data_IF_213536465420
#
_entry.id   IF_213536465420
#
_cell.length_a   1.000
_cell.length_b   1.000
_cell.length_c   1.000
_cell.angle_alpha   90.00
_cell.angle_beta   90.00
_cell.angle_gamma   90.00
#
_symmetry.space_group_name_H-M   'P 1'
#
loop_
_entity.id
_entity.type
_entity.pdbx_description
1 polymer ?
#
# COMPACT_ATOMS: atom_id res chain seq x y z
N UNK A 1 -56.58 25.95 -3.06
CA UNK A 1 -55.96 24.61 -4.21
C UNK A 1 -54.87 24.19 -4.87
N UNK A 2 -54.62 25.52 -5.66
CA UNK A 2 -53.18 25.21 -6.21
C UNK A 2 -51.65 25.24 -5.46
N UNK A 3 -51.54 26.01 -4.60
CA UNK A 3 -50.71 26.17 -3.64
C UNK A 3 -50.80 24.89 -3.04
N UNK A 4 -51.52 24.34 -2.28
CA UNK A 4 -51.75 22.68 -1.80
C UNK A 4 -50.80 21.70 -2.25
N UNK A 5 -51.36 21.42 -3.90
CA UNK A 5 -50.80 20.60 -4.72
C UNK A 5 -49.17 21.03 -5.07
N UNK A 6 -49.15 22.56 -5.14
CA UNK A 6 -47.78 22.71 -5.42
C UNK A 6 -46.71 22.15 -4.13
N UNK A 7 -46.75 22.63 -2.77
CA UNK A 7 -46.07 22.16 -2.11
C UNK A 7 -45.91 20.45 -1.19
N UNK A 8 -47.23 19.55 -2.11
CA UNK A 8 -46.97 18.57 -2.20
C UNK A 8 -45.81 18.01 -3.23
N UNK A 9 -46.02 18.37 -3.83
CA UNK A 9 -44.97 18.15 -5.40
C UNK A 9 -43.43 18.67 -4.79
N UNK A 10 -43.17 19.48 -4.46
CA UNK A 10 -42.11 20.08 -4.16
C UNK A 10 -41.31 19.11 -2.56
N UNK A 11 -42.49 18.96 -1.99
CA UNK A 11 -42.31 17.89 -0.41
C UNK A 11 -41.98 16.23 -0.99
N UNK A 12 -42.56 15.64 -2.44
CA UNK A 12 -42.62 14.58 -2.60
C UNK A 12 -41.54 14.79 -3.44
N UNK A 13 -40.70 15.32 -4.26
CA UNK A 13 -39.93 15.71 -5.41
C UNK A 13 -38.25 15.85 -4.26
N UNK A 14 -38.46 16.51 -3.05
CA UNK A 14 -37.17 16.48 -1.97
C UNK A 14 -37.38 14.89 -1.70
N UNK A 15 -38.12 14.37 -1.16
CA UNK A 15 -38.16 13.00 -0.23
C UNK A 15 -37.39 12.02 -1.24
N UNK A 16 -37.94 12.26 -2.46
CA UNK A 16 -37.58 11.26 -3.55
C UNK A 16 -35.82 11.51 -3.43
N UNK A 17 -35.33 13.15 -3.77
CA UNK A 17 -33.76 13.11 -3.71
C UNK A 17 -33.41 12.89 -2.87
N UNK A 18 -33.90 13.22 -1.62
CA UNK A 18 -33.04 12.59 -0.54
C UNK A 18 -33.07 11.10 -0.09
N UNK A 19 -34.09 10.26 -0.58
CA UNK A 19 -34.17 8.81 -0.55
C UNK A 19 -32.89 8.20 -1.66
N UNK A 20 -33.24 9.19 -2.74
CA UNK A 20 -31.57 8.25 -3.49
C UNK A 20 -30.47 9.10 -3.40
N UNK A 21 -30.04 10.10 -2.43
CA UNK A 21 -29.09 10.54 -2.04
C UNK A 21 -28.76 9.40 -0.98
N UNK A 22 -29.32 9.14 0.19
CA UNK A 22 -29.16 8.47 1.31
C UNK A 22 -28.86 6.65 0.67
N UNK A 23 -29.33 6.59 -0.15
CA UNK A 23 -29.45 5.10 -0.83
C UNK A 23 -28.04 4.89 -1.53
N UNK A 24 -27.46 6.41 -1.88
CA UNK A 24 -26.29 6.07 -2.80
C UNK A 24 -25.05 6.29 -1.58
N UNK A 25 -25.23 6.99 -0.65
CA UNK A 25 -24.24 7.29 0.23
C UNK A 25 -24.26 5.69 1.27
N UNK A 26 -25.62 4.96 1.31
CA UNK A 26 -25.48 3.92 2.28
C UNK A 26 -24.71 2.94 1.13
N UNK A 27 -24.93 3.07 -0.35
CA UNK A 27 -23.75 1.81 -1.32
C UNK A 27 -22.47 2.56 -0.98
N UNK A 28 -22.01 3.41 -1.46
CA UNK A 28 -20.45 4.03 -1.31
C UNK A 28 -20.02 3.13 0.54
N UNK A 29 -20.67 3.07 1.37
CA UNK A 29 -20.15 3.10 2.33
C UNK A 29 -20.31 1.46 2.55
N UNK A 30 -21.20 1.09 1.95
CA UNK A 30 -21.14 -0.73 2.49
C UNK A 30 -19.65 -1.25 1.14
N UNK A 31 -19.45 -0.67 0.21
CA UNK A 31 -18.57 -0.59 -0.89
C UNK A 31 -17.02 -0.70 -0.11
N UNK A 32 -17.24 0.58 0.52
CA UNK A 32 -15.86 0.92 1.18
C UNK A 32 -15.47 -0.05 2.63
N UNK A 33 -16.29 -0.42 3.41
CA UNK A 33 -16.52 -1.32 4.31
C UNK A 33 -15.87 -2.50 3.89
N UNK A 34 -16.58 -3.12 2.92
CA UNK A 34 -16.19 -4.73 2.10
C UNK A 34 -14.24 -4.63 1.30
N UNK A 35 -14.41 -3.72 1.05
CA UNK A 35 -12.73 -3.06 0.48
C UNK A 35 -12.02 -2.77 1.78
N UNK A 36 -12.63 -2.51 2.61
CA UNK A 36 -11.59 -2.66 3.97
C UNK A 36 -11.20 -3.60 4.85
N UNK A 37 -12.45 -4.66 4.66
CA UNK A 37 -12.05 -5.81 5.27
C UNK A 37 -11.03 -6.41 4.13
N UNK A 38 -11.29 -6.55 2.83
CA UNK A 38 -10.09 -7.66 2.26
C UNK A 38 -8.85 -6.67 2.39
N UNK A 39 -8.82 -5.74 2.63
CA UNK A 39 -7.25 -5.26 3.12
C UNK A 39 -6.89 -5.59 4.20
N UNK A 40 -7.50 -5.30 5.32
CA UNK A 40 -7.80 -6.26 6.36
C UNK A 40 -6.85 -7.68 6.36
N UNK A 41 -7.37 -8.49 5.73
CA UNK A 41 -7.29 -10.01 5.22
C UNK A 41 -5.82 -10.09 4.64
N UNK A 42 -5.79 -8.92 3.54
CA UNK A 42 -4.90 -9.07 3.16
C UNK A 42 -3.08 -8.78 2.96
N UNK A 43 -3.37 -7.98 4.23
CA UNK A 43 -2.05 -7.01 5.68
C UNK A 43 -2.63 -8.03 6.47
N UNK A 44 -3.27 -8.68 6.57
CA UNK A 44 -2.79 -9.67 7.90
C UNK A 44 -1.13 -10.20 8.06
N UNK A 45 -0.66 -10.04 9.10
CA UNK A 45 0.78 -10.48 9.55
C UNK A 45 0.95 -11.19 11.05
N UNK A 46 -0.74 -11.78 11.21
CA UNK A 46 -0.59 -12.74 12.47
C UNK A 46 -0.05 -13.97 11.87
N UNK A 47 0.34 -14.61 12.94
CA UNK A 47 1.33 -15.97 12.40
C UNK A 47 0.16 -16.97 11.51
N UNK A 48 1.24 -17.42 10.94
CA UNK A 48 0.26 -18.30 9.70
C UNK A 48 -0.78 -17.91 8.60
N UNK A 49 -0.57 -16.33 9.05
CA UNK A 49 -1.24 -15.56 7.75
C UNK A 49 -0.25 -14.97 6.68
N UNK A 50 1.10 -15.03 7.10
CA UNK A 50 2.57 -14.24 6.13
C UNK A 50 2.10 -15.10 4.63
N UNK A 51 2.81 -14.31 3.63
CA UNK A 51 3.22 -14.30 2.26
C UNK A 51 4.12 -15.73 2.02
N UNK A 52 3.82 -16.56 1.83
CA UNK A 52 4.42 -18.43 1.49
C UNK A 52 5.46 -18.21 0.63
N UNK A 53 5.90 -16.94 0.17
CA UNK A 53 6.73 -17.06 -1.48
C UNK A 53 7.03 -15.35 -1.96
N UNK A 54 7.46 -15.19 -2.91
CA UNK A 54 7.43 -13.51 -3.60
C UNK A 54 6.40 -13.22 -4.42
N UNK A 55 5.70 -14.22 -4.99
CA UNK A 55 4.59 -13.87 -5.83
C UNK A 55 3.62 -13.72 -5.01
N UNK A 56 3.20 -14.62 -4.10
CA UNK A 56 2.23 -14.25 -3.40
C UNK A 56 1.98 -12.77 -2.65
N UNK A 57 3.60 -12.51 -1.75
CA UNK A 57 4.05 -11.08 -1.39
C UNK A 57 3.59 -10.00 -2.60
N UNK A 58 3.94 -10.17 -3.80
CA UNK A 58 4.42 -9.05 -4.41
C UNK A 58 2.25 -9.14 -5.09
N UNK A 59 1.30 -10.33 -5.24
CA UNK A 59 0.22 -10.45 -5.33
C UNK A 59 -0.79 -9.73 -4.41
N UNK A 60 0.02 -9.64 -2.98
CA UNK A 60 -0.94 -9.13 -2.04
C UNK A 60 -0.35 -7.27 -2.45
N UNK A 61 0.82 -7.45 -2.51
CA UNK A 61 0.96 -5.67 -2.42
C UNK A 61 0.06 -5.11 -3.94
N UNK A 62 -0.36 -6.18 -4.95
CA UNK A 62 -0.91 -4.86 -6.19
C UNK A 62 -2.51 -4.71 -5.23
N UNK A 63 -2.97 -5.93 -4.77
CA UNK A 63 -4.36 -6.39 -4.64
C UNK A 63 -4.85 -5.23 -3.68
N UNK A 64 -4.14 -4.83 -2.69
CA UNK A 64 -4.23 -4.05 -1.48
C UNK A 64 -3.95 -2.63 -2.35
N UNK A 65 -3.02 -2.09 -3.41
CA UNK A 65 -2.75 -0.71 -4.04
C UNK A 65 -4.33 -0.58 -4.13
N UNK A 66 -5.27 -1.95 -5.13
CA UNK A 66 -5.85 -1.65 -5.88
C UNK A 66 -7.34 -1.60 -4.86
N UNK A 67 -6.87 -2.55 -3.78
CA UNK A 67 -8.33 -2.00 -3.06
C UNK A 67 -8.13 -0.28 -2.55
N UNK A 68 -7.03 0.06 -2.15
CA UNK A 68 -7.16 1.55 -1.41
C UNK A 68 -7.22 2.39 -2.25
N UNK A 69 -7.68 2.33 -3.98
CA UNK A 69 -7.68 2.68 -5.10
C UNK A 69 -9.05 2.71 -4.87
N UNK A 70 -9.71 1.59 -4.96
CA UNK A 70 -11.55 1.52 -4.99
C UNK A 70 -12.11 2.30 -3.30
N UNK A 71 -11.42 1.95 -2.59
CA UNK A 71 -12.19 2.81 -1.32
C UNK A 71 -11.59 3.93 -1.81
N UNK A 72 -10.29 4.75 -2.35
CA UNK A 72 -10.64 6.43 -2.69
C UNK A 72 -11.80 6.85 -3.52
N UNK A 73 -12.34 5.97 -4.37
CA UNK A 73 -13.42 6.07 -5.23
C UNK A 73 -14.87 5.75 -3.85
N UNK A 74 -14.86 5.26 -3.32
CA UNK A 74 -16.72 5.36 -2.52
C UNK A 74 -16.29 5.66 -1.66
N UNK A 75 -15.13 6.70 -1.53
CA UNK A 75 -15.05 7.53 0.23
C UNK A 75 -15.65 8.98 -0.07
N UNK A 76 -16.70 9.13 -0.05
CA UNK A 76 -17.59 10.51 0.45
C UNK A 76 -16.76 11.49 1.53
N UNK A 77 -15.58 11.10 2.31
CA UNK A 77 -14.83 12.21 2.85
C UNK A 77 -13.14 11.84 2.15
N UNK A 78 -12.75 13.28 2.72
CA UNK A 78 -11.35 13.18 2.06
C UNK A 78 -10.63 11.81 2.52
N UNK A 79 -10.26 11.24 1.28
CA UNK A 79 -9.22 10.18 0.97
C UNK A 79 -7.86 10.45 1.60
N UNK A 80 -7.69 9.63 3.03
CA UNK A 80 -6.12 9.77 3.11
C UNK A 80 -5.51 8.32 3.50
N UNK A 81 -4.14 7.52 3.11
CA UNK A 81 -3.75 6.29 3.40
C UNK A 81 -3.82 6.33 5.29
N UNK A 82 -3.47 7.61 5.84
CA UNK A 82 -3.27 7.79 6.72
C UNK A 82 -4.86 7.41 7.77
N UNK A 83 -6.02 7.66 7.31
CA UNK A 83 -7.32 7.79 8.18
C UNK A 83 -7.17 5.95 7.63
N UNK A 84 -7.51 5.25 6.58
CA UNK A 84 -7.63 3.82 6.07
C UNK A 84 -7.00 3.22 6.47
N UNK A 85 -5.41 3.46 7.49
CA UNK A 85 -4.46 2.88 8.20
C UNK A 85 -4.84 2.97 9.90
N UNK A 86 -5.48 3.69 10.22
CA UNK A 86 -5.98 4.07 11.35
C UNK A 86 -7.16 3.00 11.38
N UNK A 87 -8.33 3.13 10.69
CA UNK A 87 -9.13 2.18 10.91
C UNK A 87 -8.86 0.64 10.56
N UNK A 88 -7.91 0.16 9.87
CA UNK A 88 -7.43 -1.09 9.22
C UNK A 88 -6.75 -0.85 10.79
N UNK A 89 -5.88 -0.49 11.84
CA UNK A 89 -5.75 -0.79 12.93
C UNK A 89 -6.65 -0.91 13.77
N UNK A 90 -7.58 -0.65 13.97
CA UNK A 90 -8.57 -1.20 14.92
C UNK A 90 -9.47 -2.28 14.43
N UNK A 91 -9.40 -2.64 13.36
CA UNK A 91 -9.89 -3.99 12.86
C UNK A 91 -8.40 -5.35 13.28
N UNK A 92 -7.20 -4.77 12.43
CA UNK A 92 -5.82 -5.51 12.17
C UNK A 92 -5.58 -6.62 13.76
N UNK A 93 -5.58 -7.84 13.33
CA UNK A 93 -5.06 -8.20 14.77
C UNK A 93 -2.94 -8.08 14.71
N UNK A 94 -2.74 -7.24 13.88
CA UNK A 94 -1.32 -6.88 13.85
C UNK A 94 -0.65 -6.20 14.92
N UNK A 95 0.61 -6.20 15.77
CA UNK A 95 0.71 -5.15 16.39
C UNK A 95 0.75 -3.49 15.97
N UNK A 96 0.58 -2.72 16.79
CA UNK A 96 0.78 -1.05 16.53
C UNK A 96 2.31 -1.19 15.27
N UNK A 97 3.38 -1.68 16.22
CA UNK A 97 4.46 -1.29 15.41
C UNK A 97 4.51 -1.88 13.99
N UNK A 98 4.67 -2.73 14.06
CA UNK A 98 3.82 -3.85 12.28
C UNK A 98 2.65 -2.96 11.55
N UNK A 99 1.68 -2.33 11.64
CA UNK A 99 0.53 -1.24 11.28
C UNK A 99 1.54 -0.13 10.74
N UNK A 100 2.04 0.52 11.57
CA UNK A 100 2.90 1.88 11.34
C UNK A 100 3.70 1.89 10.39
N UNK A 101 4.80 0.14 10.01
CA UNK A 101 5.41 -0.17 8.93
C UNK A 101 4.60 -0.43 7.78
N UNK A 102 3.90 -1.14 7.61
CA UNK A 102 2.82 -1.14 6.56
C UNK A 102 2.08 0.01 6.08
N UNK A 103 1.44 0.04 7.17
CA UNK A 103 1.17 2.34 6.89
C UNK A 103 2.13 2.43 5.73
N UNK A 104 3.04 3.00 6.46
CA UNK A 104 4.13 3.97 5.57
C UNK A 104 5.16 3.10 4.64
N UNK A 105 5.00 2.03 4.22
CA UNK A 105 5.29 1.65 2.77
C UNK A 105 3.69 1.77 1.75
N UNK A 106 2.76 1.45 2.54
CA UNK A 106 1.30 1.15 1.58
C UNK A 106 1.40 2.98 0.92
N UNK A 107 1.51 3.98 2.25
CA UNK A 107 1.87 5.18 1.87
C UNK A 107 2.94 5.44 0.25
N UNK A 108 3.60 4.80 0.64
CA UNK A 108 4.54 4.99 -0.89
C UNK A 108 4.42 4.50 -2.16
N UNK A 109 3.92 3.04 -1.87
CA UNK A 109 3.47 2.31 -2.66
C UNK A 109 2.30 3.01 -3.97
N UNK A 110 1.26 3.42 -2.68
CA UNK A 110 0.01 4.30 -3.34
C UNK A 110 0.24 5.35 -4.10
N UNK A 111 1.68 6.34 -3.31
CA UNK A 111 1.82 7.26 -4.39
C UNK A 111 2.49 6.55 -5.58
N UNK A 112 3.53 6.04 -5.68
CA UNK A 112 4.02 5.34 -6.78
C UNK A 112 3.19 4.81 -7.81
N UNK A 113 2.09 4.72 -7.45
CA UNK A 113 0.70 3.84 -8.06
C UNK A 113 0.09 5.51 -9.34
N UNK A 114 0.07 6.04 -8.13
CA UNK A 114 -0.34 7.50 -8.99
C UNK A 114 0.74 7.78 -9.69
N UNK A 115 1.91 8.29 -9.40
CA UNK A 115 2.85 8.80 -10.22
C UNK A 115 3.31 7.93 -11.60
N UNK A 116 2.91 6.56 -11.34
CA UNK A 116 2.66 5.98 -12.19
C UNK A 116 1.88 5.68 -13.83
N UNK A 117 0.80 6.19 -13.14
CA UNK A 117 -0.35 6.49 -13.80
C UNK A 117 -1.54 5.35 -13.88
N UNK A 118 -1.07 4.03 -12.73
CA UNK A 118 -1.87 3.02 -12.71
C UNK A 118 -3.13 2.95 -12.69
N UNK A 119 -3.85 4.32 -12.12
CA UNK A 119 -5.43 4.49 -11.93
C UNK A 119 -6.16 4.84 -12.49
N UNK A 120 -5.26 5.26 -13.93
CA UNK A 120 -5.88 5.92 -15.18
C UNK A 120 -6.28 5.18 -16.15
N UNK A 121 -5.74 3.95 -15.87
CA UNK A 121 -5.42 2.58 -17.25
C UNK A 121 -6.09 1.58 -16.58
N UNK A 122 -7.42 1.26 -17.62
CA UNK A 122 -8.34 0.34 -17.15
C UNK A 122 -7.72 -1.30 -17.04
N UNK A 123 -6.69 -1.89 -18.02
CA UNK A 123 -6.17 -2.81 -18.04
C UNK A 123 -4.76 -3.43 -16.62
N UNK A 124 -4.23 -1.85 -16.62
CA UNK A 124 -3.21 -1.61 -15.17
C UNK A 124 -4.41 -2.30 -14.02
N UNK A 125 -5.72 -1.07 -14.22
CA UNK A 125 -6.77 -1.68 -12.85
C UNK A 125 -7.35 -3.02 -12.92
N UNK A 126 -7.35 -3.60 -13.61
CA UNK A 126 -7.60 -4.94 -14.30
C UNK A 126 -6.17 -6.23 -13.27
N UNK A 127 -5.18 -5.70 -13.79
CA UNK A 127 -3.97 -6.74 -13.67
C UNK A 127 -3.62 -6.11 -11.77
N UNK A 128 -4.31 -5.13 -11.59
CA UNK A 128 -3.71 -4.67 -9.76
C UNK A 128 -4.80 -5.84 -9.05
N UNK A 129 -6.15 -5.58 -9.59
CA UNK A 129 -7.43 -6.62 -9.32
C UNK A 129 -6.91 -7.86 -9.43
N UNK A 130 -6.48 -8.47 -10.24
CA UNK A 130 -6.04 -9.97 -10.24
C UNK A 130 -4.65 -10.36 -9.63
N UNK A 131 -4.60 -9.02 -8.90
CA UNK A 131 -2.82 -9.54 -7.62
C UNK A 131 -1.75 -9.84 -9.27
N UNK A 132 -1.89 -9.35 -10.36
CA UNK A 132 -0.49 -9.47 -11.30
C UNK A 132 0.00 -7.83 -11.70
N UNK A 133 0.94 -8.02 -12.10
CA UNK A 133 1.92 -7.32 -12.72
C UNK A 133 1.41 -6.18 -13.82
N UNK A 134 1.36 -5.14 -14.35
CA UNK A 134 1.22 -4.66 -15.39
C UNK A 134 2.23 -3.87 -16.13
N UNK A 135 2.18 -2.45 -17.29
CA UNK A 135 2.85 -1.69 -17.57
C UNK A 135 2.75 -0.73 -16.64
N UNK A 136 3.96 0.65 -16.54
CA UNK A 136 3.64 1.99 -16.01
C UNK A 136 3.42 2.58 -17.24
N UNK A 137 2.30 3.46 -16.56
CA UNK A 137 1.58 4.27 -17.92
C UNK A 137 2.00 5.40 -18.16
N UNK A 138 2.58 6.32 -17.13
CA UNK A 138 3.21 7.15 -17.12
C UNK A 138 4.17 7.49 -16.40
N UNK A 139 5.13 8.66 -16.52
CA UNK A 139 6.44 9.36 -16.19
C UNK A 139 7.43 8.62 -17.27
N UNK A 140 8.62 8.71 -16.13
CA UNK A 140 10.21 8.77 -16.96
C UNK A 140 10.32 7.31 -17.39
N UNK A 141 9.19 6.07 -16.82
CA UNK A 141 9.69 4.54 -16.80
C UNK A 141 8.75 4.70 -17.54
N UNK A 142 7.24 5.09 -18.61
CA UNK A 142 6.46 4.31 -19.35
C UNK A 142 6.96 3.75 -20.34
N UNK A 143 5.93 2.73 -20.26
CA UNK A 143 5.76 1.30 -21.29
C UNK A 143 6.91 0.01 -20.38
N UNK A 144 7.35 0.52 -19.02
CA UNK A 144 7.89 -0.71 -18.06
C UNK A 144 7.54 -1.24 -17.88
N UNK A 145 8.19 -2.60 -17.38
CA UNK A 145 7.00 -3.89 -16.36
C UNK A 145 7.03 -3.28 -15.13
N UNK A 146 5.70 -2.77 -14.02
CA UNK A 146 6.00 -2.31 -13.08
C UNK A 146 6.27 -3.98 -12.30
N UNK A 147 7.18 -3.76 -11.61
CA UNK A 147 7.56 -5.06 -10.21
C UNK A 147 7.22 -4.87 -8.92
N UNK A 148 7.24 -5.80 -8.04
CA UNK A 148 7.70 -5.39 -6.46
C UNK A 148 8.63 -5.79 -6.31
N UNK A 149 9.47 -5.03 -5.53
CA UNK A 149 11.03 -5.37 -4.88
C UNK A 149 10.82 -5.37 -3.48
N UNK A 150 12.52 -4.97 -2.87
CA UNK A 150 12.51 -4.74 -1.61
C UNK A 150 13.28 -3.78 -1.38
N UNK A 151 12.50 -3.19 0.24
CA UNK A 151 13.76 -2.06 0.92
C UNK A 151 15.11 -2.59 0.80
N UNK A 152 14.68 -3.80 1.85
CA UNK A 152 16.27 -4.58 2.34
C UNK A 152 16.08 -5.84 1.61
N UNK A 153 17.15 -5.97 0.66
CA UNK A 153 17.65 -7.13 -0.14
C UNK A 153 17.38 -8.19 0.40
N UNK A 154 16.90 -9.46 0.28
CA UNK A 154 17.11 -10.74 0.35
C UNK A 154 18.62 -11.61 1.01
N UNK A 155 18.97 -10.52 -0.02
CA UNK A 155 20.78 -11.31 0.26
C UNK A 155 21.39 -10.33 1.01
N UNK A 156 20.80 -9.38 1.76
CA UNK A 156 21.31 -8.55 3.25
C UNK A 156 20.53 -9.50 4.25
N UNK A 157 19.17 -9.49 4.37
CA UNK A 157 18.38 -10.59 5.00
C UNK A 157 17.16 -11.14 4.46
N UNK A 158 17.31 -12.47 4.32
CA UNK A 158 15.87 -13.19 4.07
C UNK A 158 14.81 -13.29 4.96
N UNK A 159 15.09 -13.22 6.16
CA UNK A 159 14.03 -13.31 7.00
C UNK A 159 12.97 -12.15 7.08
N UNK A 160 13.19 -10.93 6.63
CA UNK A 160 12.00 -9.96 6.40
C UNK A 160 11.64 -9.74 4.96
N UNK A 161 11.88 -11.05 3.82
CA UNK A 161 12.40 -10.42 2.78
C UNK A 161 10.26 -10.87 2.06
N UNK A 162 9.62 -11.23 2.37
CA UNK A 162 8.17 -11.22 2.50
C UNK A 162 7.16 -10.46 2.90
N UNK A 163 8.00 -10.34 4.37
CA UNK A 163 7.01 -8.91 5.13
C UNK A 163 5.93 -7.98 4.36
N UNK A 164 5.41 -7.61 4.05
CA UNK A 164 4.33 -6.01 3.26
C UNK A 164 5.20 -5.00 3.61
N UNK A 165 5.43 -4.90 4.64
CA UNK A 165 6.28 -3.52 5.13
C UNK A 165 7.56 -3.44 4.09
N UNK A 166 8.38 -4.70 3.84
CA UNK A 166 9.63 -4.41 3.44
C UNK A 166 9.20 -4.28 1.59
N UNK A 167 8.52 -4.02 1.22
CA UNK A 167 8.05 -4.03 -0.38
C UNK A 167 8.05 -3.03 -0.98
N UNK A 168 8.07 -2.53 -1.95
CA UNK A 168 7.61 -1.30 -3.02
C UNK A 168 7.75 -1.74 -4.06
N UNK A 169 6.80 -0.79 -5.09
CA UNK A 169 6.73 -0.77 -6.07
C UNK A 169 7.45 0.26 -7.19
N UNK A 170 8.29 -0.47 -8.03
CA UNK A 170 9.36 -0.07 -8.46
C UNK A 170 9.11 -0.43 -10.46
N UNK A 171 9.83 0.59 -11.40
CA UNK A 171 10.10 -0.52 -12.57
C UNK A 171 11.04 -1.55 -12.58
N UNK A 172 10.84 -2.30 -13.53
CA UNK A 172 11.76 -3.41 -13.72
C UNK A 172 13.56 -2.83 -13.93
N UNK A 173 13.78 -1.71 -14.34
CA UNK A 173 15.15 -1.48 -14.27
C UNK A 173 15.45 -0.94 -13.34
N UNK A 174 14.44 -0.38 -12.80
CA UNK A 174 15.27 0.13 -10.92
C UNK A 174 15.80 -1.31 -10.22
N UNK A 175 14.56 -2.17 -10.36
CA UNK A 175 15.06 -3.47 -9.89
C UNK A 175 16.27 -4.02 -9.79
N UNK A 176 16.42 -4.21 -11.36
CA UNK A 176 17.47 -4.63 -11.39
C UNK A 176 18.72 -3.74 -10.92
N UNK A 177 18.96 -2.86 -10.97
CA UNK A 177 19.23 -2.32 -10.58
C UNK A 177 19.85 -2.01 -9.06
N UNK A 178 18.84 -2.05 -8.32
CA UNK A 178 18.48 -2.15 -6.78
C UNK A 178 19.13 -3.86 -6.40
N UNK A 179 19.38 -5.02 -7.17
CA UNK A 179 19.89 -5.68 -6.94
C UNK A 179 21.56 -5.50 -6.95
N UNK A 180 22.16 -4.84 -7.55
CA UNK A 180 23.17 -4.45 -7.58
C UNK A 180 23.79 -3.18 -6.15
N UNK A 181 22.78 -2.82 -5.38
CA UNK A 181 23.07 -1.56 -4.84
C UNK A 181 23.24 -1.76 -3.05
N UNK A 182 24.95 -1.26 -2.84
CA UNK A 182 25.15 -1.55 -1.37
C UNK A 182 24.06 -0.77 -0.60
N UNK A 183 24.27 -1.24 0.68
CA UNK A 183 23.27 -0.64 1.92
C UNK A 183 23.25 0.80 2.02
N UNK A 184 22.60 1.33 1.50
CA UNK A 184 22.22 2.84 2.05
C UNK A 184 21.77 3.45 3.14
N UNK A 185 21.86 4.83 3.76
CA UNK A 185 20.90 5.47 4.75
C UNK A 185 19.97 4.82 5.46
N UNK A 186 18.96 4.89 4.14
CA UNK A 186 17.72 4.60 4.23
C UNK A 186 17.19 3.07 4.27
N UNK A 187 18.16 2.34 3.76
CA UNK A 187 18.23 0.54 4.14
C UNK A 187 18.48 0.46 5.62
N UNK A 188 19.42 1.23 6.42
CA UNK A 188 20.18 1.03 7.78
C UNK A 188 18.65 1.90 8.55
N UNK A 189 18.06 3.37 8.03
CA UNK A 189 16.81 3.70 9.10
C UNK A 189 15.78 2.95 8.94
N UNK A 190 15.38 1.91 7.74
CA UNK A 190 14.71 1.25 7.80
C UNK A 190 14.63 -0.29 8.47
N UNK A 191 15.60 -0.59 8.59
CA UNK A 191 16.35 -1.78 9.23
C UNK A 191 16.01 -1.42 10.97
N UNK A 192 16.29 -0.15 11.11
CA UNK A 192 15.99 0.19 12.90
C UNK A 192 14.44 0.22 12.84
N UNK A 193 13.81 0.85 12.21
CA UNK A 193 12.09 0.87 12.18
C UNK A 193 11.94 -0.81 12.40
N UNK A 194 12.21 -1.38 11.71
CA UNK A 194 12.14 -3.01 11.56
C UNK A 194 12.47 -3.91 13.15
N UNK A 195 13.44 -3.10 13.75
CA UNK A 195 13.49 -3.73 14.78
C UNK A 195 12.97 -3.63 15.50
N UNK A 196 12.53 -2.44 16.04
CA UNK A 196 11.37 -1.48 16.64
C UNK A 196 10.39 -1.87 16.77
N UNK A 197 9.47 -2.77 15.75
CA UNK A 197 8.35 -3.56 15.25
C UNK A 197 8.61 -4.88 15.64
N UNK A 198 10.06 -5.63 16.23
CA UNK A 198 10.00 -6.48 16.57
C UNK A 198 9.81 -7.68 15.09
N UNK A 199 9.93 -7.06 14.29
CA UNK A 199 9.90 -7.97 13.04
C UNK A 199 11.66 -8.09 12.27
N UNK A 200 12.07 -7.22 13.16
CA UNK A 200 13.72 -7.96 12.64
C UNK A 200 14.64 -8.30 13.52
N UNK A 201 14.92 -9.27 13.53
CA UNK A 201 15.72 -9.81 14.36
C UNK A 201 17.00 -8.57 14.77
N UNK A 202 17.50 -8.98 16.13
CA UNK A 202 18.42 -7.56 17.15
C UNK A 202 19.93 -7.86 16.17
N UNK A 203 20.25 -9.14 16.23
CA UNK A 203 21.30 -9.67 15.15
C UNK A 203 21.27 -9.67 13.65
N UNK A 204 20.31 -9.28 12.86
CA UNK A 204 20.20 -8.97 11.88
C UNK A 204 20.19 -7.83 11.57
N UNK A 205 19.95 -6.71 12.40
CA UNK A 205 19.91 -5.75 11.95
C UNK A 205 21.01 -4.81 12.69
N UNK A 206 21.74 -5.17 13.50
CA UNK A 206 23.38 -4.91 14.02
C UNK A 206 24.27 -5.00 12.76
N UNK A 207 23.90 -6.46 12.00
CA UNK A 207 24.74 -7.19 11.06
C UNK A 207 24.39 -5.81 10.10
N UNK A 208 23.15 -4.97 9.58
CA UNK A 208 23.17 -4.48 8.51
C UNK A 208 23.35 -2.61 8.73
N UNK A 209 23.53 -2.57 10.15
CA UNK A 209 23.88 -1.47 10.63
C UNK A 209 25.65 -1.69 10.66
N UNK A 210 26.35 -2.28 10.61
CA UNK A 210 27.85 -3.18 10.83
C UNK A 210 28.45 -2.61 9.42
N UNK A 211 27.38 -3.20 8.70
CA UNK A 211 28.18 -2.97 7.10
C UNK A 211 27.56 -1.47 6.26
N UNK A 212 26.69 -1.56 6.45
CA UNK A 212 26.96 0.73 6.54
C UNK A 212 27.52 1.03 7.20
N UNK A 213 28.14 0.92 7.99
CA UNK A 213 29.22 1.92 8.81
C UNK A 213 30.49 1.72 8.09
N UNK A 214 31.01 0.65 7.96
CA UNK A 214 31.66 -0.19 7.08
C UNK A 214 31.97 0.71 5.23
N UNK A 215 30.90 0.50 4.98
CA UNK A 215 30.82 0.63 4.02
C UNK A 215 31.06 2.93 4.37
N UNK A 216 30.35 3.25 5.24
CA UNK A 216 30.90 4.50 5.20
C UNK A 216 32.52 4.79 5.40
N UNK A 217 32.67 3.98 5.85
CA UNK A 217 33.90 4.18 6.60
C UNK A 217 35.49 4.05 5.34
N UNK A 218 34.97 3.23 4.57
CA UNK A 218 36.21 2.63 3.56
C UNK A 218 35.89 4.30 2.41
N UNK A 219 34.30 4.72 2.44
CA UNK A 219 34.39 5.70 1.26
C UNK A 219 34.93 7.28 2.07
N UNK A 220 34.75 7.55 3.50
CA UNK A 220 35.45 8.71 3.68
C UNK A 220 37.33 8.31 3.90
N UNK A 221 37.78 6.80 4.05
CA UNK A 221 39.35 6.87 3.60
C UNK A 221 39.69 7.15 2.36
N UNK A 222 38.72 6.90 1.30
CA UNK A 222 39.27 6.87 -0.15
C UNK A 222 39.00 8.32 -0.73
N UNK A 223 38.28 9.27 0.07
CA UNK A 223 38.78 10.80 -0.08
C UNK A 223 39.35 11.91 0.48
#
# INVERSE_FOLDING_TARGET
MIADYFWKIIFTAVVIVGFFYWKDWMNHNKEYERHMSELVELLDHSEGTEPNNDYEAASRIYRSIYLLRKMEENRVEKFSIDTVFKEFQEQSNNTRGVNNLIRDAFRENYKKAKEYGLFEDEDAMSSLMDGTSTLIISGPWSGEKLEVGHYISPDINDTISFHLANRLLLPQTVKLAMQFADITIDVKERADRLKRAEVLDVGACDSIIQQYNTLRELATRNN
#
